data_IF_202553004870
#
_entry.id   IF_202553004870
#
_cell.length_a   1.000
_cell.length_b   1.000
_cell.length_c   1.000
_cell.angle_alpha   90.00
_cell.angle_beta   90.00
_cell.angle_gamma   90.00
#
_symmetry.space_group_name_H-M   'P 1'
#
loop_
_entity.id
_entity.type
_entity.pdbx_description
1 polymer ?
#
# COMPACT_ATOMS: atom_id res chain seq x y z
N UNK A 1 -7.22 -11.67 19.98
CA UNK A 1 -6.52 -10.99 21.14
C UNK A 1 -7.19 -10.50 21.56
N UNK A 2 -6.69 -10.21 23.36
CA UNK A 2 -7.28 -8.87 24.05
C UNK A 2 -7.17 -7.36 22.51
N UNK A 3 -6.40 -7.64 21.95
CA UNK A 3 -5.85 -6.12 21.45
C UNK A 3 -6.85 -5.87 20.38
N UNK A 4 -7.27 -7.11 19.50
CA UNK A 4 -8.46 -6.93 18.41
C UNK A 4 -9.54 -6.53 19.18
N UNK A 5 -10.14 -7.35 20.39
CA UNK A 5 -11.04 -7.20 21.14
C UNK A 5 -11.57 -5.99 21.86
N UNK A 6 -10.36 -5.12 22.05
CA UNK A 6 -10.45 -3.60 22.54
C UNK A 6 -10.24 -3.11 21.17
N UNK A 7 -9.55 -2.84 20.04
CA UNK A 7 -9.43 -1.87 19.07
C UNK A 7 -11.19 -2.50 18.19
N UNK A 8 -11.90 -3.47 18.39
CA UNK A 8 -13.17 -3.67 17.94
C UNK A 8 -14.39 -2.79 18.37
N UNK A 9 -13.95 -2.79 20.12
CA UNK A 9 -15.18 -1.86 20.96
C UNK A 9 -14.84 -0.45 20.72
N UNK A 10 -13.27 -0.14 20.67
CA UNK A 10 -13.59 1.52 20.25
C UNK A 10 -13.67 1.56 18.78
N UNK A 11 -14.00 1.19 17.77
CA UNK A 11 -14.32 0.64 16.55
C UNK A 11 -16.14 1.24 16.62
N UNK A 12 -16.63 0.33 17.39
CA UNK A 12 -18.21 0.51 17.67
C UNK A 12 -18.44 1.54 18.00
N UNK A 13 -17.60 2.27 19.25
CA UNK A 13 -18.12 3.01 19.86
C UNK A 13 -17.90 4.44 18.69
N UNK A 14 -17.35 4.66 17.92
CA UNK A 14 -16.80 5.36 17.01
C UNK A 14 -17.86 5.42 16.05
N UNK A 15 -18.22 4.02 15.66
CA UNK A 15 -19.30 3.49 15.01
C UNK A 15 -20.49 4.29 15.32
N UNK A 16 -21.08 4.28 16.13
CA UNK A 16 -22.16 4.58 16.61
C UNK A 16 -22.20 6.45 16.40
N UNK A 17 -21.38 6.63 16.86
CA UNK A 17 -21.11 8.49 17.05
C UNK A 17 -20.91 8.81 15.38
N UNK A 18 -20.46 8.15 14.45
CA UNK A 18 -20.18 8.71 12.87
C UNK A 18 -21.46 8.28 11.69
N UNK A 19 -22.19 7.41 12.53
CA UNK A 19 -23.53 6.71 11.98
C UNK A 19 -24.59 7.79 11.17
N UNK A 20 -24.94 9.08 11.82
CA UNK A 20 -25.50 10.21 11.35
C UNK A 20 -24.93 10.85 10.32
N UNK A 21 -23.85 11.00 9.96
CA UNK A 21 -23.17 11.63 9.03
C UNK A 21 -22.76 11.61 7.81
N UNK A 22 -23.79 10.39 7.44
CA UNK A 22 -23.81 10.40 5.91
C UNK A 22 -25.15 9.31 5.54
N UNK A 23 -25.62 8.92 4.24
CA UNK A 23 -27.14 8.17 4.63
C UNK A 23 -26.77 6.40 4.60
N UNK A 24 -27.45 5.83 5.21
CA UNK A 24 -27.38 4.51 5.56
C UNK A 24 -26.86 3.54 3.90
N UNK A 25 -27.16 4.06 3.08
CA UNK A 25 -26.64 3.25 2.07
C UNK A 25 -24.97 3.36 2.00
N UNK A 26 -24.36 4.81 2.32
CA UNK A 26 -23.00 5.21 2.23
C UNK A 26 -22.36 3.57 3.22
N UNK A 27 -23.26 3.23 4.32
CA UNK A 27 -22.67 2.35 5.27
C UNK A 27 -23.14 1.00 4.74
N UNK A 28 -24.08 0.71 3.96
CA UNK A 28 -24.72 -0.34 3.79
C UNK A 28 -23.50 -0.43 2.56
N UNK A 29 -22.44 0.55 1.55
CA UNK A 29 -22.23 0.13 0.49
C UNK A 29 -20.33 0.37 0.48
N UNK A 30 -19.97 0.37 2.23
CA UNK A 30 -18.37 0.53 2.17
C UNK A 30 -18.16 -0.01 3.38
N UNK A 31 -19.40 -0.44 4.48
CA UNK A 31 -18.97 -0.62 5.96
C UNK A 31 -18.34 0.34 7.13
N UNK A 32 -19.16 0.72 8.04
CA UNK A 32 -19.46 1.73 8.70
C UNK A 32 -17.38 1.35 9.55
N UNK A 33 -17.29 0.12 10.32
CA UNK A 33 -16.12 -0.59 10.70
C UNK A 33 -15.20 0.06 9.82
N UNK A 34 -15.15 -0.73 8.50
CA UNK A 34 -14.03 -0.56 7.89
C UNK A 34 -13.38 0.99 7.09
N UNK A 35 -14.66 1.91 7.06
CA UNK A 35 -14.05 3.16 7.15
C UNK A 35 -13.48 3.84 8.25
N UNK A 36 -13.89 3.39 9.59
CA UNK A 36 -13.12 3.76 10.94
C UNK A 36 -11.77 3.24 10.87
N UNK A 37 -11.40 1.53 10.26
CA UNK A 37 -10.07 0.90 10.34
C UNK A 37 -9.46 1.74 9.47
N UNK A 38 -10.10 2.42 8.26
CA UNK A 38 -9.20 3.26 7.43
C UNK A 38 -8.34 3.84 8.14
N UNK A 39 -9.99 5.21 8.56
CA UNK A 39 -9.14 6.41 9.15
C UNK A 39 -8.26 6.33 10.37
N UNK A 40 -8.36 5.36 11.02
CA UNK A 40 -7.78 5.40 12.73
C UNK A 40 -5.94 4.24 12.15
N UNK A 41 -5.36 3.70 11.47
CA UNK A 41 -4.64 3.78 11.13
C UNK A 41 -3.20 4.64 10.34
N UNK A 42 -2.04 4.07 10.57
CA UNK A 42 -1.00 5.19 9.88
C UNK A 42 -0.33 4.29 9.31
N UNK A 43 0.40 4.70 8.24
CA UNK A 43 1.52 4.09 7.61
C UNK A 43 2.53 3.36 8.58
N UNK A 44 2.90 3.80 9.81
CA UNK A 44 3.90 2.77 10.75
C UNK A 44 3.33 1.79 11.13
N UNK A 45 1.89 1.63 11.07
CA UNK A 45 0.55 0.24 11.56
C UNK A 45 0.99 -0.85 10.33
N UNK A 46 1.17 -0.38 9.38
CA UNK A 46 1.49 -1.30 8.13
C UNK A 46 2.13 -1.77 7.75
N UNK A 47 3.44 -1.27 8.13
CA UNK A 47 4.94 -1.65 7.32
C UNK A 47 6.22 -1.07 8.33
N UNK A 48 6.90 -1.91 8.20
CA UNK A 48 8.26 -1.84 8.90
C UNK A 48 9.44 -0.96 7.87
N UNK A 49 9.77 -0.25 8.25
CA UNK A 49 10.91 0.58 6.94
C UNK A 49 12.14 -0.34 7.15
N UNK A 50 12.01 -1.70 7.09
CA UNK A 50 13.20 -2.57 7.43
C UNK A 50 14.61 -2.53 6.41
N UNK A 51 14.59 -2.13 4.83
CA UNK A 51 15.63 -1.21 4.39
C UNK A 51 16.12 -0.45 4.80
N UNK A 52 15.45 0.51 5.48
CA UNK A 52 16.08 2.13 6.38
C UNK A 52 16.48 1.50 7.13
N UNK A 53 16.13 0.76 8.26
CA UNK A 53 17.23 0.32 9.32
C UNK A 53 18.15 -0.41 9.15
N UNK A 54 18.48 -1.18 8.09
CA UNK A 54 19.44 -2.22 7.82
C UNK A 54 19.99 -1.20 7.13
N UNK A 55 19.78 -0.45 6.28
CA UNK A 55 21.01 0.49 5.90
C UNK A 55 21.69 1.92 6.60
N UNK A 56 21.00 2.16 8.31
CA UNK A 56 21.15 3.25 9.06
C UNK A 56 22.07 1.92 9.73
N UNK A 57 21.79 0.89 10.13
CA UNK A 57 22.65 0.12 10.96
C UNK A 57 24.13 -0.27 10.39
N UNK A 58 24.10 -0.53 8.97
CA UNK A 58 25.26 -0.56 8.47
C UNK A 58 25.68 0.64 8.45
N UNK A 59 25.25 1.95 7.73
CA UNK A 59 26.26 3.28 7.89
C UNK A 59 27.21 2.99 9.22
N UNK A 60 26.33 2.85 10.66
CA UNK A 60 27.04 3.16 11.50
C UNK A 60 28.29 1.93 12.21
N UNK A 61 27.63 1.01 11.74
CA UNK A 61 29.32 -0.43 11.53
C UNK A 61 30.30 -0.06 10.63
N UNK A 62 30.26 0.70 9.32
CA UNK A 62 31.13 1.09 8.99
C UNK A 62 31.88 2.23 9.39
N UNK A 63 31.12 3.34 10.51
CA UNK A 63 31.57 4.07 10.93
C UNK A 63 32.62 3.69 12.01
N UNK A 64 32.09 2.88 12.55
CA UNK A 64 32.86 1.81 14.05
C UNK A 64 34.33 1.41 13.46
N UNK A 65 34.21 0.53 12.01
CA UNK A 65 35.20 -0.01 11.55
C UNK A 65 36.54 1.47 11.34
N UNK A 66 35.77 2.33 10.61
CA UNK A 66 36.82 3.97 10.14
C UNK A 66 37.53 4.27 11.35
N UNK A 67 36.67 4.49 12.71
CA UNK A 67 37.17 4.46 14.14
C UNK A 67 37.96 3.88 14.21
N UNK A 68 38.11 2.53 14.37
CA UNK A 68 38.63 1.39 14.64
C UNK A 68 40.31 0.64 14.32
N UNK A 69 40.35 1.66 13.04
CA UNK A 69 41.47 1.29 12.05
C UNK A 69 42.80 2.17 12.66
N UNK A 70 43.91 1.36 13.39
CA UNK A 70 45.02 2.17 13.38
C UNK A 70 45.74 3.38 13.16
N UNK A 71 45.32 3.55 11.38
CA UNK A 71 45.24 4.75 10.96
C UNK A 71 44.34 6.11 10.92
N UNK A 72 43.38 5.97 12.01
CA UNK A 72 42.53 7.02 12.53
C UNK A 72 42.66 7.94 13.05
N UNK A 73 44.10 8.23 13.88
CA UNK A 73 44.45 9.48 14.23
C UNK A 73 43.67 9.82 16.10
N UNK A 74 42.84 8.98 16.62
CA UNK A 74 42.11 9.03 17.24
C UNK A 74 42.80 8.08 18.80
N UNK A 75 42.75 9.32 19.94
CA UNK A 75 43.44 8.56 20.85
C UNK A 75 42.71 7.99 21.64
N UNK A 76 43.13 6.78 22.53
CA UNK A 76 42.57 5.71 22.91
C UNK A 76 41.82 5.60 23.59
N UNK A 77 41.08 6.80 24.23
CA UNK A 77 40.13 7.13 25.33
C UNK A 77 39.16 7.61 24.78
N UNK A 78 39.17 8.28 23.59
CA UNK A 78 37.31 9.25 22.47
C UNK A 78 37.35 7.96 21.98
N UNK A 79 38.29 6.95 21.24
CA UNK A 79 37.75 6.04 20.17
C UNK A 79 37.11 5.22 20.85
N UNK A 80 37.72 4.56 22.13
CA UNK A 80 36.88 3.76 22.82
C UNK A 80 35.16 4.67 23.16
N UNK A 81 35.40 5.63 24.13
CA UNK A 81 33.89 6.22 23.81
C UNK A 81 33.21 6.35 22.74
N UNK A 82 33.25 7.10 21.69
CA UNK A 82 32.75 7.03 20.23
C UNK A 82 32.21 5.82 19.97
N UNK A 83 33.33 4.74 19.63
CA UNK A 83 32.64 3.25 19.26
C UNK A 83 31.33 3.05 20.29
N UNK A 84 31.71 2.95 21.71
CA UNK A 84 30.62 2.76 22.91
C UNK A 84 29.21 3.51 22.02
N UNK A 85 29.18 4.83 22.17
CA UNK A 85 28.11 5.77 21.86
C UNK A 85 27.55 4.90 20.33
N UNK A 86 28.27 4.73 19.34
CA UNK A 86 27.59 4.08 18.11
C UNK A 86 26.95 2.47 18.22
N UNK A 87 27.72 2.10 19.08
CA UNK A 87 26.68 0.66 19.47
C UNK A 87 25.82 0.76 20.28
N UNK A 88 25.73 1.91 20.80
CA UNK A 88 24.62 2.07 22.62
C UNK A 88 23.42 2.55 20.82
N UNK A 89 23.32 3.22 20.10
CA UNK A 89 23.14 3.40 18.61
C UNK A 89 22.47 2.76 18.11
N UNK A 90 22.86 1.54 17.68
CA UNK A 90 22.64 0.78 17.13
C UNK A 90 21.97 -0.41 17.81
N UNK A 91 21.96 -0.48 19.08
CA UNK A 91 21.62 -1.12 20.10
C UNK A 91 20.11 -0.63 20.06
N UNK A 92 20.09 0.45 20.07
CA UNK A 92 18.46 1.43 19.99
C UNK A 92 17.97 1.39 18.92
N UNK A 93 18.40 1.39 17.81
CA UNK A 93 17.93 1.31 16.61
C UNK A 93 17.27 -0.41 16.15
N UNK A 94 17.63 -1.07 16.36
CA UNK A 94 17.84 -2.92 16.97
C UNK A 94 16.62 -3.14 17.44
N UNK A 95 16.24 -2.52 18.40
CA UNK A 95 15.24 -2.90 19.66
C UNK A 95 13.79 -1.95 19.03
N UNK A 96 13.81 -0.79 18.52
CA UNK A 96 13.17 0.06 18.28
C UNK A 96 12.88 -0.49 16.92
N UNK A 97 13.13 -1.02 15.93
CA UNK A 97 13.26 -2.16 14.46
C UNK A 97 11.80 -3.47 15.30
N UNK A 98 12.50 -3.98 16.20
CA UNK A 98 12.12 -4.91 17.36
C UNK A 98 10.43 -4.73 17.69
N UNK A 99 10.32 -3.96 18.53
CA UNK A 99 9.28 -3.24 18.70
C UNK A 99 8.34 -3.14 17.58
N UNK A 100 8.28 -2.51 16.60
CA UNK A 100 7.91 -1.88 15.31
C UNK A 100 7.19 -3.46 14.72
N UNK A 101 8.04 -3.86 14.57
CA UNK A 101 7.61 -5.50 13.71
C UNK A 101 6.48 -6.00 14.59
N UNK A 102 7.09 -6.39 16.41
CA UNK A 102 5.77 -6.92 16.70
C UNK A 102 4.42 -5.75 16.56
N UNK A 103 4.41 -4.43 17.24
CA UNK A 103 3.41 -3.39 16.51
C UNK A 103 2.43 -3.93 15.12
N UNK A 104 3.73 -3.96 14.03
CA UNK A 104 3.12 -4.25 12.82
C UNK A 104 2.16 -5.50 12.67
N UNK A 105 2.73 -6.61 13.13
CA UNK A 105 2.26 -7.92 13.06
C UNK A 105 0.97 -7.88 14.22
N UNK A 106 1.07 -7.40 15.24
CA UNK A 106 -0.43 -7.55 15.95
C UNK A 106 -1.02 -6.72 15.29
N UNK A 107 -1.06 -5.86 14.52
CA UNK A 107 -2.11 -5.19 13.36
C UNK A 107 -2.96 -5.91 12.64
N UNK A 108 -1.48 -6.42 11.95
CA UNK A 108 -1.90 -7.41 11.02
C UNK A 108 -2.91 -8.52 11.10
N UNK A 109 -2.45 -9.32 12.33
CA UNK A 109 -3.46 -10.04 12.96
C UNK A 109 -4.53 -9.56 13.03
N UNK A 110 -4.88 -8.26 13.71
CA UNK A 110 -5.77 -7.92 13.63
C UNK A 110 -6.83 -7.98 12.26
N UNK A 111 -6.22 -7.21 11.50
CA UNK A 111 -6.85 -7.04 10.04
C UNK A 111 -7.23 -8.08 9.24
N UNK A 112 -6.67 -9.07 9.88
CA UNK A 112 -6.93 -10.60 9.46
C UNK A 112 -8.20 -11.20 10.01
N UNK A 113 -8.71 -10.79 11.30
CA UNK A 113 -9.70 -11.33 11.65
C UNK A 113 -11.01 -10.83 11.29
N UNK A 114 -11.17 -9.69 10.75
CA UNK A 114 -12.04 -8.22 10.53
C UNK A 114 -11.76 -7.97 8.95
N UNK A 115 -11.01 -8.97 8.26
CA UNK A 115 -10.97 -8.89 6.65
C UNK A 115 -12.33 -9.58 6.33
N UNK A 116 -13.22 -10.08 6.50
CA UNK A 116 -14.42 -10.82 5.79
C UNK A 116 -15.58 -10.60 6.35
N UNK A 117 -15.30 -9.56 7.19
CA UNK A 117 -16.52 -8.86 8.06
C UNK A 117 -17.07 -6.82 7.67
N UNK A 118 -15.84 -6.57 6.22
CA UNK A 118 -15.91 -4.95 6.16
C UNK A 118 -17.10 -4.65 5.43
N UNK A 119 -17.64 -5.96 4.26
CA UNK A 119 -18.08 -5.59 3.42
C UNK A 119 -19.29 -6.97 3.22
N UNK A 120 -19.84 -6.85 4.06
CA UNK A 120 -21.04 -7.95 4.49
C UNK A 120 -22.10 -7.74 3.66
N UNK A 121 -22.97 -6.33 3.28
CA UNK A 121 -24.05 -6.58 2.85
C UNK A 121 -23.74 -6.84 0.89
N UNK A 122 -25.00 -7.90 0.65
CA UNK A 122 -25.28 -8.32 -0.50
C UNK A 122 -26.24 -7.52 -1.49
N UNK A 123 -26.58 -6.35 -0.70
CA UNK A 123 -26.96 -4.92 -1.80
C UNK A 123 -26.37 -4.39 -2.93
N UNK A 124 -24.89 -4.45 -2.32
CA UNK A 124 -23.55 -3.65 -2.78
C UNK A 124 -22.81 -4.54 -3.94
N UNK A 125 -22.87 -3.82 -5.02
CA UNK A 125 -22.12 -4.49 -6.18
C UNK A 125 -20.34 -3.91 -5.74
N UNK A 126 -19.57 -4.81 -5.88
CA UNK A 126 -17.93 -4.68 -6.07
C UNK A 126 -17.96 -3.32 -6.71
N UNK A 127 -17.94 -2.85 -7.91
CA UNK A 127 -18.15 -1.33 -7.91
C UNK A 127 -18.22 -0.22 -7.04
N UNK A 128 -19.97 -0.48 -6.59
CA UNK A 128 -20.58 0.40 -5.22
C UNK A 128 -19.68 0.67 -4.57
N UNK A 129 -19.08 -0.18 -3.84
CA UNK A 129 -18.19 -0.54 -2.39
C UNK A 129 -16.64 0.17 -3.01
N UNK A 130 -16.26 0.14 -4.34
CA UNK A 130 -14.72 0.75 -4.78
C UNK A 130 -15.08 1.72 -5.12
N UNK A 131 -16.40 2.54 -5.46
CA UNK A 131 -16.91 4.17 -5.68
C UNK A 131 -16.71 4.77 -4.18
N UNK A 132 -17.25 4.07 -3.05
CA UNK A 132 -17.44 4.62 -2.16
C UNK A 132 -16.15 4.55 -1.24
N UNK A 133 -15.19 3.62 -1.41
CA UNK A 133 -14.03 3.65 -0.91
C UNK A 133 -13.03 4.66 -1.67
N UNK A 134 -13.16 4.50 -2.39
CA UNK A 134 -12.09 6.09 -3.19
C UNK A 134 -12.65 7.30 -2.90
N UNK A 135 -13.97 7.38 -3.00
CA UNK A 135 -14.71 8.66 -2.83
C UNK A 135 -14.69 8.73 -1.20
N UNK A 136 -14.50 8.35 -0.20
CA UNK A 136 -14.68 8.71 1.15
C UNK A 136 -13.33 8.29 2.09
N UNK A 137 -12.67 7.99 1.34
CA UNK A 137 -11.33 7.04 1.81
C UNK A 137 -9.87 7.49 1.11
N UNK A 138 -9.79 7.03 -0.02
CA UNK A 138 -8.78 7.42 -0.56
C UNK A 138 -8.78 8.92 -0.99
N UNK A 139 -9.36 9.33 -2.02
CA UNK A 139 -9.23 10.63 -2.64
C UNK A 139 -8.98 11.60 -1.23
N UNK A 140 -9.95 11.87 -0.61
CA UNK A 140 -9.52 12.77 0.70
C UNK A 140 -8.32 12.51 1.44
N UNK A 141 -8.01 11.52 1.77
CA UNK A 141 -6.24 10.92 2.51
C UNK A 141 -4.94 10.90 1.68
N UNK A 142 -5.48 10.46 0.57
CA UNK A 142 -4.02 11.08 -0.63
C UNK A 142 -3.66 12.74 -0.99
N UNK A 143 -4.73 13.60 -0.45
CA UNK A 143 -4.48 14.71 -0.47
C UNK A 143 -4.34 15.90 0.77
N UNK A 144 -4.29 14.88 1.74
CA UNK A 144 -3.89 15.35 3.13
C UNK A 144 -2.36 15.58 3.39
N UNK A 145 -1.36 14.88 2.91
CA UNK A 145 0.36 14.80 3.98
C UNK A 145 0.84 13.63 2.45
N UNK A 146 2.34 13.58 2.81
CA UNK A 146 2.49 12.90 1.62
C UNK A 146 2.73 11.70 2.26
N UNK A 147 3.06 11.79 3.56
CA UNK A 147 2.59 10.11 4.11
C UNK A 147 1.43 9.51 4.23
N UNK A 148 0.14 10.51 4.52
CA UNK A 148 -1.09 9.77 3.86
C UNK A 148 -0.95 9.37 2.48
N UNK A 149 -0.79 10.34 1.39
CA UNK A 149 -0.69 9.28 0.17
C UNK A 149 0.07 8.08 0.41
N UNK A 150 0.84 8.44 0.57
CA UNK A 150 1.82 6.35 0.67
C UNK A 150 0.88 5.28 1.51
N UNK A 151 0.74 5.65 2.71
CA UNK A 151 -0.34 5.25 3.70
C UNK A 151 -1.58 4.42 2.69
N UNK A 152 -1.88 5.13 1.70
CA UNK A 152 -3.49 4.53 1.60
C UNK A 152 -3.35 3.76 0.24
N UNK A 153 -1.80 3.98 -0.94
CA UNK A 153 -1.14 3.21 -1.42
C UNK A 153 -1.28 1.52 -0.51
N UNK A 154 -0.50 1.68 0.45
CA UNK A 154 0.12 0.35 1.43
C UNK A 154 -1.52 -0.25 2.06
N UNK A 155 -2.61 0.37 2.40
CA UNK A 155 -3.54 -0.18 3.11
C UNK A 155 -4.32 -0.86 1.86
N UNK A 156 -4.59 -0.24 0.41
CA UNK A 156 -4.86 -0.97 -1.23
C UNK A 156 -4.22 -2.35 -0.67
N UNK A 157 -3.10 -2.55 -0.74
CA UNK A 157 -1.77 -3.46 -0.83
C UNK A 157 -2.53 -4.55 0.31
N UNK A 158 -2.69 -3.74 1.54
CA UNK A 158 -2.61 -4.89 2.50
C UNK A 158 -4.57 -5.35 2.47
N UNK A 159 -4.98 -4.38 1.19
CA UNK A 159 -6.38 -5.12 1.36
C UNK A 159 -6.46 -6.37 0.40
N UNK A 160 -5.50 -6.26 -0.42
CA UNK A 160 -5.03 -7.67 -1.48
C UNK A 160 -4.20 -8.55 -0.60
N UNK A 161 -3.52 -8.21 -0.28
CA UNK A 161 -2.50 -9.36 0.41
C UNK A 161 -3.37 -10.04 1.35
N UNK A 162 -4.26 -9.66 2.10
CA UNK A 162 -5.47 -10.03 3.18
C UNK A 162 -6.56 -11.18 2.52
N UNK A 163 -6.51 -10.69 0.94
CA UNK A 163 -7.56 -11.48 0.38
C UNK A 163 -9.27 -11.14 0.84
N UNK A 164 -9.01 -9.49 1.13
CA UNK A 164 -10.75 -9.17 1.99
C UNK A 164 -11.55 -9.54 1.02
N UNK A 165 -13.00 -10.31 1.89
CA UNK A 165 -14.18 -10.51 0.80
C UNK A 165 -14.97 -9.38 0.20
N UNK A 166 -14.65 -9.49 -0.79
CA UNK A 166 -15.56 -8.54 -2.10
C UNK A 166 -14.92 -7.16 -2.50
N UNK A 167 -14.00 -7.28 -1.84
CA UNK A 167 -13.06 -6.28 -2.57
C UNK A 167 -12.04 -6.82 -3.68
N UNK A 168 -12.52 -6.09 -4.84
CA UNK A 168 -12.04 -6.00 -5.90
C UNK A 168 -10.72 -5.63 -6.24
N UNK A 169 -9.58 -5.65 -5.97
CA UNK A 169 -8.14 -5.14 -6.22
C UNK A 169 -8.26 -4.27 -7.94
N UNK A 170 -9.00 -5.52 -9.07
CA UNK A 170 -9.09 -5.18 -10.15
C UNK A 170 -9.68 -3.87 -10.42
N UNK A 171 -11.13 -4.18 -9.93
CA UNK A 171 -12.11 -2.79 -10.39
C UNK A 171 -11.36 -1.69 -9.59
N UNK A 172 -10.96 -1.56 -8.34
CA UNK A 172 -9.83 -0.62 -7.79
C UNK A 172 -9.44 -0.27 -8.38
N UNK A 173 -8.12 -0.82 -9.01
CA UNK A 173 -6.86 -0.30 -10.07
C UNK A 173 -7.15 0.56 -11.29
N UNK A 174 -8.60 -0.66 -12.15
CA UNK A 174 -8.89 0.27 -13.31
C UNK A 174 -9.41 1.33 -12.94
N UNK A 175 -10.30 1.75 -11.71
CA UNK A 175 -10.76 3.00 -11.67
C UNK A 175 -9.57 4.16 -11.26
N UNK A 176 -8.97 3.76 -10.59
CA UNK A 176 -7.63 4.81 -10.24
C UNK A 176 -6.55 5.14 -11.37
N UNK A 177 -6.70 4.49 -12.23
CA UNK A 177 -5.84 4.48 -13.78
C UNK A 177 -6.57 5.36 -14.70
N UNK A 178 -7.93 4.34 -14.88
CA UNK A 178 -8.76 5.26 -15.87
C UNK A 178 -9.06 6.79 -16.04
N UNK A 179 -9.94 7.00 -14.37
CA UNK A 179 -10.41 8.26 -14.03
C UNK A 179 -9.70 9.36 -13.50
N UNK A 180 -8.35 8.98 -13.48
CA UNK A 180 -7.43 9.91 -13.05
C UNK A 180 -7.66 11.64 -13.42
N UNK A 181 -8.00 12.03 -14.43
CA UNK A 181 -8.13 13.68 -14.84
C UNK A 181 -9.15 14.36 -13.97
N UNK A 182 -10.71 13.69 -13.50
CA UNK A 182 -11.58 14.32 -12.35
C UNK A 182 -10.52 14.40 -10.54
N UNK A 183 -10.09 13.94 -10.38
CA UNK A 183 -9.46 13.82 -9.06
C UNK A 183 -8.40 14.89 -9.81
N UNK A 184 -7.41 15.16 -10.59
CA UNK A 184 -6.29 15.42 -10.75
C UNK A 184 -6.68 17.24 -10.78
N UNK A 185 -8.21 17.10 -11.54
CA UNK A 185 -8.36 18.31 -11.85
C UNK A 185 -9.30 19.68 -11.31
N UNK A 186 -8.96 18.81 -9.51
CA UNK A 186 -9.82 19.49 -8.36
C UNK A 186 -8.83 19.86 -7.27
N UNK A 187 -7.42 18.95 -7.74
CA UNK A 187 -6.65 19.33 -6.72
C UNK A 187 -5.67 20.67 -7.16
N UNK A 188 -5.13 21.20 -5.82
CA UNK A 188 -4.42 22.49 -5.88
C UNK A 188 -2.94 21.84 -6.08
N UNK A 189 -2.19 22.65 -6.67
CA UNK A 189 -0.85 21.85 -7.48
C UNK A 189 0.29 20.89 -5.94
N UNK A 190 0.03 21.60 -5.02
CA UNK A 190 0.67 20.58 -3.97
C UNK A 190 -0.06 19.28 -3.75
N UNK A 191 -1.54 19.35 -3.51
CA UNK A 191 -2.56 18.18 -3.65
C UNK A 191 -2.17 17.04 -4.98
N UNK A 192 -2.26 17.66 -6.13
CA UNK A 192 -1.68 16.98 -7.60
C UNK A 192 -0.33 16.32 -7.20
N UNK A 193 0.40 17.00 -6.44
CA UNK A 193 2.00 16.56 -6.08
C UNK A 193 1.96 14.93 -5.28
N UNK A 194 0.89 15.23 -3.97
CA UNK A 194 0.63 13.98 -2.78
C UNK A 194 -0.41 13.05 -4.01
N UNK A 195 -0.92 13.45 -5.00
CA UNK A 195 -1.30 12.43 -5.60
C UNK A 195 -0.80 11.52 -6.33
N UNK A 196 0.24 12.40 -7.45
CA UNK A 196 1.27 11.47 -8.05
C UNK A 196 2.09 10.85 -6.77
N UNK A 197 2.57 11.19 -5.70
CA UNK A 197 3.30 10.05 -5.00
C UNK A 197 2.08 9.22 -4.92
N UNK A 198 0.91 9.05 -4.53
CA UNK A 198 -0.01 7.51 -3.97
C UNK A 198 -0.09 6.90 -5.57
N UNK A 199 -0.05 7.86 -7.01
CA UNK A 199 -0.22 6.92 -8.31
C UNK A 199 1.52 6.12 -8.21
N UNK A 200 2.38 7.19 -7.63
CA UNK A 200 3.92 6.00 -7.78
C UNK A 200 3.50 4.85 -7.53
N UNK A 201 3.19 5.06 -5.80
CA UNK A 201 3.43 3.83 -5.40
C UNK A 201 2.43 2.66 -5.63
N UNK A 202 1.44 2.93 -5.77
CA UNK A 202 0.36 1.99 -6.76
C UNK A 202 1.28 1.48 -8.18
N UNK A 203 1.63 2.10 -8.83
CA UNK A 203 2.47 1.96 -9.65
C UNK A 203 3.37 0.63 -9.56
N UNK A 204 4.20 1.00 -8.54
CA UNK A 204 5.18 -0.22 -7.93
C UNK A 204 4.62 -1.59 -7.97
N UNK A 205 3.36 -1.55 -6.99
CA UNK A 205 3.24 -2.78 -6.83
C UNK A 205 2.58 -3.62 -8.45
N UNK A 206 2.08 -2.41 -9.16
CA UNK A 206 1.54 -3.05 -10.73
C UNK A 206 2.64 -3.23 -11.29
N UNK A 207 3.74 -3.04 -11.13
CA UNK A 207 5.00 -3.03 -12.11
C UNK A 207 5.77 -4.54 -12.07
N UNK A 208 5.55 -4.36 -10.02
CA UNK A 208 6.52 -6.13 -9.71
C UNK A 208 5.50 -7.36 -10.56
N UNK A 209 4.21 -7.11 -10.51
CA UNK A 209 3.24 -8.28 -10.89
C UNK A 209 3.40 -8.25 -12.34
N UNK A 210 3.80 -6.74 -13.57
CA UNK A 210 4.13 -7.19 -14.35
C UNK A 210 5.43 -8.28 -14.58
N UNK A 211 6.11 -7.19 -13.82
CA UNK A 211 7.76 -7.92 -14.45
C UNK A 211 7.72 -9.53 -14.39
N UNK A 212 7.14 -10.06 -13.65
CA UNK A 212 6.91 -11.54 -13.85
C UNK A 212 5.91 -12.56 -13.52
N UNK A 213 5.58 -13.60 -14.21
CA UNK A 213 4.45 -14.34 -14.35
C UNK A 213 4.42 -15.16 -13.24
N UNK A 214 5.40 -15.39 -12.77
CA UNK A 214 5.60 -16.11 -11.47
C UNK A 214 5.13 -15.33 -10.22
N UNK A 215 5.76 -14.34 -9.99
CA UNK A 215 4.73 -13.08 -8.97
C UNK A 215 3.42 -12.93 -9.12
N UNK A 216 3.11 -13.19 -10.51
CA UNK A 216 1.67 -12.40 -10.45
C UNK A 216 0.98 -13.50 -10.03
N UNK A 217 1.44 -15.06 -10.58
CA UNK A 217 0.45 -15.66 -9.79
C UNK A 217 0.30 -16.34 -8.68
N UNK A 218 1.42 -15.87 -8.43
CA UNK A 218 1.42 -16.52 -6.02
C UNK A 218 0.31 -14.97 -5.91
N UNK A 219 1.14 -14.03 -6.19
CA UNK A 219 0.09 -12.49 -5.82
C UNK A 219 -1.11 -12.31 -5.93
N UNK A 220 -1.58 -12.72 -7.20
CA UNK A 220 -2.86 -12.55 -7.57
C UNK A 220 -3.63 -13.77 -8.18
N UNK A 221 -3.24 -14.56 -8.53
CA UNK A 221 -3.95 -15.62 -9.35
C UNK A 221 -4.94 -16.26 -8.95
N UNK A 222 -5.17 -16.33 -7.23
CA UNK A 222 -5.68 -17.02 -6.46
C UNK A 222 -6.37 -16.15 -5.74
N UNK A 223 -6.23 -14.76 -5.66
CA UNK A 223 -7.21 -13.54 -4.69
C UNK A 223 -7.81 -13.73 -5.15
N UNK A 224 -9.00 -13.44 -4.28
CA UNK A 224 -10.96 -13.00 -4.53
C UNK A 224 -10.96 -11.41 -5.29
N UNK A 225 -10.02 -10.84 -5.58
CA UNK A 225 -10.17 -9.21 -6.01
C UNK A 225 -9.58 -9.25 -7.58
N UNK A 226 -9.05 -10.57 -7.99
CA UNK A 226 -8.72 -10.96 -9.25
C UNK A 226 -9.10 -11.94 -9.84
N UNK A 227 -10.20 -12.55 -9.62
CA UNK A 227 -10.69 -13.87 -9.91
C UNK A 227 -12.13 -12.72 -10.69
N UNK A 228 -12.13 -12.39 -12.01
CA UNK A 228 -12.85 -12.44 -12.82
C UNK A 228 -13.55 -13.79 -13.56
N UNK A 229 -15.19 -13.51 -13.91
CA UNK A 229 -15.54 -14.41 -14.15
C UNK A 229 -14.81 -15.47 -15.69
N UNK A 230 -14.04 -14.95 -15.90
CA UNK A 230 -13.37 -15.43 -17.42
C UNK A 230 -11.91 -16.73 -16.81
N UNK A 231 -12.56 -17.57 -15.64
CA UNK A 231 -11.75 -18.90 -15.33
C UNK A 231 -12.52 -20.10 -16.04
N UNK A 232 -12.65 -19.69 -17.14
CA UNK A 232 -13.12 -20.80 -18.43
C UNK A 232 -12.01 -20.71 -19.27
N UNK A 233 -10.80 -19.77 -19.19
CA UNK A 233 -9.90 -19.65 -20.65
C UNK A 233 -8.40 -18.82 -20.03
N UNK A 234 -7.40 -20.00 -19.62
CA UNK A 234 -6.16 -20.31 -18.31
C UNK A 234 -5.27 -19.01 -19.22
N UNK A 235 -5.82 -18.11 -20.05
CA UNK A 235 -4.43 -17.85 -21.30
C UNK A 235 -4.16 -16.19 -21.40
N UNK A 236 -5.55 -15.41 -20.78
CA UNK A 236 -5.69 -14.05 -21.09
C UNK A 236 -5.58 -13.21 -20.28
N UNK A 237 -5.40 -13.70 -18.88
CA UNK A 237 -5.13 -12.62 -18.02
C UNK A 237 -4.25 -11.20 -18.08
N UNK A 238 -2.87 -11.76 -18.84
CA UNK A 238 -1.59 -11.57 -19.22
C UNK A 238 -2.05 -10.78 -20.06
N UNK A 239 -3.00 -10.30 -21.30
CA UNK A 239 -3.15 -10.47 -22.74
C UNK A 239 -4.27 -8.93 -21.71
N UNK A 240 -4.97 -9.15 -21.23
CA UNK A 240 -5.50 -7.98 -20.59
C UNK A 240 -5.40 -6.67 -20.13
N UNK A 241 -4.09 -7.09 -18.83
CA UNK A 241 -2.96 -6.42 -18.48
C UNK A 241 -2.50 -5.82 -19.49
N UNK A 242 -2.19 -6.19 -20.13
CA UNK A 242 -1.87 -5.79 -21.94
C UNK A 242 -2.00 -5.30 -23.00
N UNK A 243 -2.94 -5.36 -23.36
CA UNK A 243 -3.82 -5.26 -24.19
C UNK A 243 -5.19 -4.00 -24.08
N UNK A 244 -5.72 -3.82 -22.94
CA UNK A 244 -6.96 -3.37 -22.84
C UNK A 244 -7.04 -2.02 -21.78
N UNK A 245 -6.11 -2.43 -20.78
CA UNK A 245 -6.47 -1.38 -19.09
C UNK A 245 -5.38 -1.21 -18.67
N UNK A 246 -4.20 -1.00 -19.23
CA UNK A 246 -2.78 -0.52 -18.52
C UNK A 246 -2.26 0.03 -19.61
N UNK A 247 -2.40 -0.25 -21.22
CA UNK A 247 -1.42 0.15 -22.13
C UNK A 247 -1.13 1.68 -21.74
N UNK A 248 -2.47 2.59 -21.60
CA UNK A 248 -1.90 4.19 -21.58
C UNK A 248 -1.17 4.61 -20.59
N UNK A 249 -0.84 3.66 -19.97
CA UNK A 249 0.52 4.16 -18.54
C UNK A 249 1.88 3.63 -19.35
N UNK A 250 1.75 2.63 -20.78
CA UNK A 250 2.98 2.19 -21.34
C UNK A 250 3.77 3.37 -22.58
N UNK A 251 2.42 3.97 -22.80
CA UNK A 251 3.22 5.42 -24.38
C UNK A 251 4.87 5.67 -24.25
N UNK A 252 4.80 6.35 -22.80
CA UNK A 252 5.60 6.92 -22.43
C UNK A 252 6.83 6.11 -21.33
N UNK A 253 7.10 5.22 -21.77
CA UNK A 253 9.04 5.01 -21.54
C UNK A 253 9.43 3.82 -22.64
N UNK A 254 10.24 4.60 -24.13
CA UNK A 254 10.55 3.96 -25.32
C UNK A 254 11.13 3.03 -24.72
N UNK A 255 11.27 1.73 -25.04
CA UNK A 255 12.19 0.70 -25.81
C UNK A 255 11.55 0.31 -26.99
N UNK A 256 12.73 0.37 -27.56
CA UNK A 256 13.69 0.10 -28.85
C UNK A 256 13.73 -1.23 -29.46
N UNK A 257 12.29 -2.01 -30.02
CA UNK A 257 12.78 -2.99 -30.57
C UNK A 257 11.52 -3.57 -31.30
N UNK A 258 10.53 -3.05 -31.13
CA UNK A 258 9.01 -3.54 -31.79
C UNK A 258 8.68 -2.24 -32.91
N UNK A 259 9.74 -1.42 -33.62
CA UNK A 259 8.95 -0.27 -34.67
C UNK A 259 8.73 -0.90 -36.08
N UNK A 260 9.22 -2.11 -35.92
CA UNK A 260 9.37 -2.26 -37.81
C UNK A 260 7.82 -3.39 -38.01
N UNK A 261 6.22 -3.03 -36.83
CA UNK A 261 5.37 -4.07 -37.50
C UNK A 261 4.26 -3.72 -37.24
N UNK A 262 4.10 -2.48 -36.63
CA UNK A 262 2.89 -1.90 -36.01
C UNK A 262 2.76 -0.78 -37.12
N UNK A 263 3.18 -0.13 -37.93
CA UNK A 263 3.22 1.07 -38.70
C UNK A 263 2.37 0.70 -40.28
N UNK A 264 2.05 -0.71 -40.43
CA UNK A 264 1.96 -1.10 -41.71
C UNK A 264 1.01 -2.04 -41.57
N UNK A 265 -0.89 -1.54 -40.71
CA UNK A 265 -1.73 -1.95 -40.86
C UNK A 265 -3.06 -1.05 -40.13
N UNK A 266 -2.41 0.53 -40.45
CA UNK A 266 -3.46 1.39 -40.65
C UNK A 266 -2.73 2.19 -41.72
N UNK A 267 -3.43 2.15 -43.09
CA UNK A 267 -3.95 2.85 -43.99
C UNK A 267 -5.38 2.90 -43.26
#
# INVERSE_FOLDING_TARGET
TIFSAASLHVCNEIAAAIRPLYPARVWDELGIVFFITFWSLQSSDLVVPESAYQRQIQQLKVQIQQIDTPASGWNSTKKKREIERLENLIERLTNEQAEREEHVTRVRAWLMTERDNWFQTRLATKTDTITQFLQLCIYPRVCFTATDAIYAAQFMHVLHQLKTARFSTLICLDRIFNDITLPTSMCTENEAHRYGRFLCAVLELVMRWHASEEVFNQECGQYPGFVTVFRKVSFDLKYYFTHKNIFLMFVIVPSEKKRSRMFMKRI
#
